data_IF_481094366245
#
_entry.id   IF_481094366245
#
_cell.length_a   1.000
_cell.length_b   1.000
_cell.length_c   1.000
_cell.angle_alpha   90.00
_cell.angle_beta   90.00
_cell.angle_gamma   90.00
#
_symmetry.space_group_name_H-M   'P 1'
#
loop_
_entity.id
_entity.type
_entity.pdbx_description
1 polymer ?
#
# COMPACT_ATOMS: atom_id res chain seq x y z
N UNK A 1 -2.58 5.82 13.90
CA UNK A 1 -1.74 5.18 14.07
C UNK A 1 -1.97 3.54 15.00
N UNK A 2 -1.70 4.38 16.60
CA UNK A 2 -1.94 3.22 17.52
C UNK A 2 -3.28 2.47 17.09
N UNK A 3 -4.10 3.17 17.11
CA UNK A 3 -5.91 2.80 16.99
C UNK A 3 -5.42 1.71 15.89
N UNK A 4 -5.22 2.29 15.05
CA UNK A 4 -5.31 1.60 13.35
C UNK A 4 -4.46 0.07 13.56
N UNK A 5 -3.44 0.50 13.98
CA UNK A 5 -2.70 -0.83 14.35
C UNK A 5 -3.43 -1.84 14.89
N UNK A 6 -3.64 -1.48 16.65
CA UNK A 6 -4.77 -2.81 17.13
C UNK A 6 -5.98 -3.21 15.60
N UNK A 7 -6.29 -2.21 15.10
CA UNK A 7 -8.16 -2.83 14.43
C UNK A 7 -7.10 -3.49 13.65
N UNK A 8 -6.24 -3.19 13.13
CA UNK A 8 -5.56 -4.36 11.73
C UNK A 8 -5.10 -5.78 12.65
N UNK A 9 -4.40 -5.54 13.48
CA UNK A 9 -4.12 -6.64 14.67
C UNK A 9 -5.70 -7.64 14.69
N UNK A 10 -6.42 -7.19 15.17
CA UNK A 10 -7.87 -7.47 15.41
C UNK A 10 -8.19 -8.44 13.79
N UNK A 11 -8.24 -7.59 12.75
CA UNK A 11 -8.75 -8.59 11.56
C UNK A 11 -7.53 -9.13 11.81
N UNK A 12 -6.24 -9.68 11.68
CA UNK A 12 -5.28 -10.53 11.98
C UNK A 12 -5.83 -11.44 12.78
N UNK A 13 -6.03 -11.51 13.66
CA UNK A 13 -6.79 -12.39 14.75
C UNK A 13 -7.94 -12.83 14.43
N UNK A 14 -8.64 -12.41 13.76
CA UNK A 14 -9.60 -13.09 12.86
C UNK A 14 -9.84 -14.26 11.77
N UNK A 15 -8.53 -13.71 10.96
CA UNK A 15 -8.00 -14.19 10.21
C UNK A 15 -7.41 -15.47 10.06
N UNK A 16 -6.56 -15.49 11.71
CA UNK A 16 -5.58 -16.21 11.72
C UNK A 16 -6.71 -17.63 12.62
N UNK A 17 -6.91 -17.48 12.85
CA UNK A 17 -8.43 -18.26 14.01
C UNK A 17 -9.15 -18.82 12.52
N UNK A 18 -9.41 -18.08 12.08
CA UNK A 18 -10.37 -19.26 11.00
C UNK A 18 -9.82 -19.76 10.12
N UNK A 19 -8.24 -19.77 9.75
CA UNK A 19 -7.30 -20.28 8.88
C UNK A 19 -6.72 -21.39 9.43
N UNK A 20 -5.59 -21.30 10.29
CA UNK A 20 -4.46 -21.72 11.06
C UNK A 20 -4.92 -22.80 12.30
N UNK A 21 -4.77 -23.92 12.40
CA UNK A 21 -4.98 -24.94 13.16
C UNK A 21 -4.07 -24.81 14.34
N UNK A 22 -2.64 -24.07 14.15
CA UNK A 22 -1.37 -24.82 15.05
C UNK A 22 -1.41 -23.30 15.79
N UNK A 23 -1.36 -23.43 17.10
CA UNK A 23 -1.23 -22.52 18.11
C UNK A 23 -0.38 -21.31 17.87
N UNK A 24 0.99 -21.78 17.54
CA UNK A 24 1.81 -21.22 17.37
C UNK A 24 1.97 -20.37 16.20
N UNK A 25 1.72 -20.79 15.32
CA UNK A 25 1.40 -20.46 13.43
C UNK A 25 0.04 -19.18 13.69
N UNK A 26 -0.94 -19.53 14.05
CA UNK A 26 -1.96 -18.58 14.62
C UNK A 26 -1.73 -17.74 15.31
N UNK A 27 -0.99 -17.65 16.55
CA UNK A 27 -0.39 -16.24 17.08
C UNK A 27 0.28 -15.55 16.26
N UNK A 28 1.19 -15.64 15.70
CA UNK A 28 2.41 -15.02 14.60
C UNK A 28 2.06 -14.54 13.56
N UNK A 29 0.84 -15.19 12.70
CA UNK A 29 0.70 -14.88 11.59
C UNK A 29 -0.45 -13.48 11.72
N UNK A 30 -1.27 -13.95 13.51
CA UNK A 30 -2.34 -12.59 13.40
C UNK A 30 -1.36 -11.58 13.15
N UNK A 31 0.15 -11.00 12.89
CA UNK A 31 0.67 -9.93 13.21
C UNK A 31 0.71 -9.48 11.49
N UNK A 32 0.70 -10.58 10.82
CA UNK A 32 1.21 -10.49 9.23
C UNK A 32 0.03 -9.30 8.34
N UNK A 33 -1.08 -8.95 8.94
CA UNK A 33 -2.07 -7.79 8.43
C UNK A 33 -0.96 -6.40 8.63
N UNK A 34 -0.41 -6.17 10.14
CA UNK A 34 0.02 -5.21 10.49
C UNK A 34 1.24 -4.70 9.97
N UNK A 35 2.08 -5.94 10.28
CA UNK A 35 3.37 -5.98 9.61
C UNK A 35 3.55 -6.12 8.01
N UNK A 36 2.73 -5.71 6.93
CA UNK A 36 3.42 -5.92 5.62
C UNK A 36 4.13 -4.74 5.41
N UNK A 37 4.99 -4.98 4.72
CA UNK A 37 5.85 -4.19 4.16
C UNK A 37 4.88 -2.69 3.73
N UNK A 38 4.37 -2.60 2.98
CA UNK A 38 3.25 -2.04 2.16
C UNK A 38 2.22 -1.51 3.01
N UNK A 39 2.22 -1.99 4.52
CA UNK A 39 1.13 -1.24 4.93
C UNK A 39 1.69 -0.10 5.78
N UNK A 40 2.92 0.14 6.04
CA UNK A 40 3.59 0.99 6.32
C UNK A 40 3.15 2.19 5.91
N UNK A 41 2.74 2.75 4.53
CA UNK A 41 2.31 4.11 3.83
C UNK A 41 0.92 3.99 4.52
N UNK A 42 0.06 3.06 4.52
CA UNK A 42 -0.60 2.93 4.95
C UNK A 42 -1.13 3.59 6.25
N UNK A 43 0.08 3.64 7.73
CA UNK A 43 -0.13 3.55 8.64
C UNK A 43 0.49 5.22 9.02
N UNK A 44 0.74 5.84 8.03
CA UNK A 44 1.17 7.15 8.28
C UNK A 44 0.29 8.17 7.78
N UNK A 45 -0.89 7.72 7.31
CA UNK A 45 -1.92 8.64 6.87
C UNK A 45 -2.64 8.96 8.56
N UNK A 46 -2.07 9.96 9.21
CA UNK A 46 -2.27 10.27 10.34
C UNK A 46 -3.84 9.98 10.90
N UNK A 47 -4.78 10.50 10.02
CA UNK A 47 -6.37 10.28 10.24
C UNK A 47 -7.07 9.56 9.59
N UNK A 48 -6.47 8.89 8.31
CA UNK A 48 -7.11 8.18 7.14
C UNK A 48 -6.99 6.69 7.52
N UNK A 49 -5.72 6.43 8.21
CA UNK A 49 -5.57 4.91 8.54
C UNK A 49 -6.14 4.43 9.72
N UNK A 50 -6.88 5.19 9.87
CA UNK A 50 -7.74 4.85 11.26
C UNK A 50 -9.20 3.92 10.06
N UNK A 51 -9.44 4.66 9.16
CA UNK A 51 -10.56 4.36 8.36
C UNK A 51 -10.18 3.20 7.69
N UNK A 52 -8.87 3.25 6.64
CA UNK A 52 -8.22 2.27 6.36
C UNK A 52 -8.21 0.74 7.19
N UNK A 53 -7.99 1.09 8.32
CA UNK A 53 -7.98 -0.26 9.03
C UNK A 53 -9.09 -0.57 9.20
N UNK A 54 -10.47 0.08 9.26
CA UNK A 54 -11.81 -0.26 9.83
C UNK A 54 -12.61 -0.92 8.37
N UNK A 55 -11.79 -0.23 7.29
CA UNK A 55 -12.57 -1.00 6.54
C UNK A 55 -11.75 -2.30 5.81
N UNK A 56 -10.52 -2.53 6.20
CA UNK A 56 -9.96 -3.66 6.19
C UNK A 56 -10.57 -4.79 6.98
N UNK A 57 -11.18 -4.19 8.36
CA UNK A 57 -11.84 -5.35 9.47
C UNK A 57 -13.14 -5.61 8.62
N UNK A 58 -13.56 -4.29 8.35
CA UNK A 58 -14.84 -5.02 7.48
C UNK A 58 -14.55 -6.26 6.50
N UNK A 59 -13.90 -6.22 6.04
CA UNK A 59 -13.66 -6.66 4.54
C UNK A 59 -13.54 -8.65 5.29
N UNK A 60 -13.19 -8.47 6.66
CA UNK A 60 -12.95 -9.73 7.30
C UNK A 60 -13.75 -10.45 8.17
N UNK A 61 -14.57 -9.44 8.69
CA UNK A 61 -15.48 -9.70 9.65
C UNK A 61 -16.73 -10.70 8.88
N UNK A 62 -17.38 -10.46 8.02
CA UNK A 62 -18.48 -11.34 7.66
C UNK A 62 -17.63 -12.82 7.49
N UNK A 63 -17.01 -13.11 7.42
CA UNK A 63 -16.52 -14.45 7.27
C UNK A 63 -16.18 -15.08 8.38
N UNK A 64 -16.65 -14.50 9.69
CA UNK A 64 -16.68 -15.23 10.80
C UNK A 64 -18.63 -16.09 11.03
N UNK A 65 -19.30 -15.73 10.07
CA UNK A 65 -20.25 -16.40 10.25
C UNK A 65 -20.72 -16.83 9.08
N UNK A 66 -19.91 -17.41 7.82
CA UNK A 66 -19.96 -18.27 6.73
C UNK A 66 -20.75 -19.44 6.25
N UNK A 67 -20.49 -20.08 7.86
CA UNK A 67 -21.48 -21.10 8.20
C UNK A 67 -22.88 -21.19 7.86
N UNK A 68 -23.55 -19.83 8.81
CA UNK A 68 -24.93 -19.59 8.55
C UNK A 68 -25.11 -18.47 6.94
N UNK A 69 -25.82 -18.72 6.13
CA UNK A 69 -25.73 -17.68 4.93
C UNK A 69 -26.25 -16.79 5.20
N UNK A 70 -27.37 -16.48 5.78
CA UNK A 70 -28.63 -15.62 6.03
C UNK A 70 -27.53 -14.46 6.65
N UNK A 71 -27.06 -14.76 7.97
CA UNK A 71 -25.92 -13.90 8.42
C UNK A 71 -24.93 -13.32 7.55
N UNK A 72 -23.96 -14.08 7.45
CA UNK A 72 -23.17 -13.75 6.31
C UNK A 72 -23.18 -13.11 4.98
N UNK A 73 -24.58 -13.35 4.48
CA UNK A 73 -25.10 -12.76 3.34
C UNK A 73 -25.50 -10.92 4.41
N UNK A 74 -25.88 -10.86 5.46
CA UNK A 74 -26.13 -9.74 5.51
C UNK A 74 -25.39 -8.79 6.44
N UNK A 75 -23.96 -9.87 7.06
CA UNK A 75 -22.62 -8.45 7.61
C UNK A 75 -22.27 -8.69 6.28
N UNK A 76 -22.11 -9.65 5.08
CA UNK A 76 -21.09 -9.07 3.93
C UNK A 76 -21.97 -7.65 3.29
N UNK A 77 -22.88 -7.73 3.31
CA UNK A 77 -23.23 -6.77 2.31
C UNK A 77 -23.25 -5.11 3.46
N UNK A 78 -23.57 -5.07 4.63
CA UNK A 78 -23.25 -4.09 5.32
C UNK A 78 -21.77 -3.38 5.28
N UNK A 79 -20.52 -4.74 6.03
CA UNK A 79 -19.14 -4.68 5.86
C UNK A 79 -18.81 -4.36 4.58
N UNK A 80 -19.17 -4.32 3.42
CA UNK A 80 -18.73 -3.99 2.22
C UNK A 80 -19.22 -2.46 1.85
N UNK A 81 -19.95 -2.07 1.88
CA UNK A 81 -20.60 -0.95 1.73
C UNK A 81 -19.79 -0.03 2.77
N UNK A 82 -19.93 -0.45 4.00
CA UNK A 82 -18.90 0.72 5.07
C UNK A 82 -17.25 0.58 4.17
N UNK A 83 -16.94 -0.68 3.86
CA UNK A 83 -15.84 -0.61 3.29
C UNK A 83 -15.26 0.07 1.87
N UNK A 84 -16.50 0.09 1.14
CA UNK A 84 -16.47 1.24 -0.13
C UNK A 84 -16.95 2.67 0.46
N UNK A 85 -17.16 3.12 1.47
CA UNK A 85 -17.54 4.26 1.94
C UNK A 85 -16.48 4.53 2.51
N UNK A 86 -15.12 3.77 3.15
CA UNK A 86 -14.37 3.98 4.05
C UNK A 86 -12.62 4.26 2.89
N UNK A 87 -12.92 2.75 2.25
CA UNK A 87 -11.36 2.68 1.33
C UNK A 87 -11.88 1.54 0.60
N UNK A 88 -12.03 2.19 -0.92
CA UNK A 88 -12.25 1.43 -2.11
C UNK A 88 -11.55 -0.13 -1.98
N UNK A 89 -10.16 0.20 -2.23
CA UNK A 89 -8.95 -0.80 -2.36
C UNK A 89 -9.43 -2.13 -1.50
N UNK A 90 -9.52 -2.09 -0.47
CA UNK A 90 -9.80 -2.59 0.86
C UNK A 90 -11.18 -3.66 0.44
N UNK A 91 -11.51 -3.35 -0.20
CA UNK A 91 -12.53 -4.48 -1.02
C UNK A 91 -12.44 -6.13 -1.01
N UNK A 92 -11.21 -5.79 -2.17
CA UNK A 92 -10.17 -6.78 -2.61
C UNK A 92 -9.57 -7.92 -1.34
N UNK A 93 -9.68 -7.26 -0.09
CA UNK A 93 -9.30 -8.04 0.78
C UNK A 93 -10.44 -9.27 1.19
N UNK A 94 -11.49 -9.02 1.30
CA UNK A 94 -12.67 -9.62 0.83
C UNK A 94 -12.65 -10.93 0.04
N UNK A 95 -12.45 -10.57 -1.25
CA UNK A 95 -12.38 -11.86 -2.12
C UNK A 95 -10.93 -12.64 -1.29
N UNK A 96 -10.15 -11.99 -0.99
CA UNK A 96 -8.60 -12.65 -0.88
C UNK A 96 -8.86 -13.70 0.54
N UNK A 97 -9.74 -13.04 1.32
CA UNK A 97 -10.28 -14.00 2.87
C UNK A 97 -10.90 -15.08 1.61
N UNK A 98 -11.80 -15.05 0.88
CA UNK A 98 -12.62 -16.10 0.51
C UNK A 98 -11.45 -16.87 -0.55
N UNK A 99 -10.47 -16.45 -1.05
CA UNK A 99 -9.50 -17.62 -1.69
C UNK A 99 -8.92 -18.21 -1.17
N UNK A 100 -8.31 -17.53 0.42
CA UNK A 100 -7.52 -18.06 1.09
C UNK A 100 -8.63 -19.26 2.23
N UNK A 101 -9.89 -19.52 1.98
CA UNK A 101 -10.67 -20.20 3.08
C UNK A 101 -10.91 -21.42 1.97
N UNK A 102 -11.08 -21.06 0.75
CA UNK A 102 -10.39 -21.90 -0.53
C UNK A 102 -9.80 -22.66 -0.53
N UNK A 103 -8.50 -22.50 -0.38
CA UNK A 103 -7.25 -22.55 -0.39
C UNK A 103 -7.30 -23.71 0.45
N UNK A 104 -7.40 -23.37 2.18
CA UNK A 104 -7.68 -24.36 3.33
C UNK A 104 -8.77 -25.42 2.65
N UNK A 105 -9.92 -25.48 2.01
CA UNK A 105 -10.69 -26.26 1.83
C UNK A 105 -10.12 -27.57 1.26
N UNK A 106 -9.06 -26.86 0.01
CA UNK A 106 -8.72 -27.54 -1.07
C UNK A 106 -8.15 -28.47 -0.49
N UNK A 107 -6.75 -27.96 0.84
CA UNK A 107 -5.85 -28.90 1.03
C UNK A 107 -6.38 -30.05 2.10
N UNK A 108 -7.41 -29.65 2.90
CA UNK A 108 -8.15 -30.64 4.32
C UNK A 108 -9.18 -31.70 4.04
N UNK A 109 -9.02 -32.32 2.47
CA UNK A 109 -9.62 -32.96 2.22
C UNK A 109 -11.36 -32.71 2.06
N UNK A 110 -11.73 -31.06 1.96
CA UNK A 110 -13.51 -30.77 2.04
C UNK A 110 -13.11 -30.64 0.62
N UNK A 111 -14.56 -29.88 0.48
CA UNK A 111 -15.42 -29.99 -1.11
C UNK A 111 -14.28 -28.88 -1.66
N UNK A 112 -13.40 -29.10 -2.66
CA UNK A 112 -11.81 -28.37 -3.23
C UNK A 112 -13.16 -27.10 -3.82
N UNK A 113 -13.90 -27.22 -4.02
CA UNK A 113 -14.80 -25.65 -4.39
C UNK A 113 -16.04 -25.44 -3.54
N UNK A 114 -16.36 -24.28 -2.89
CA UNK A 114 -17.34 -24.13 -2.62
C UNK A 114 -18.19 -22.91 -3.45
N UNK A 115 -19.14 -23.48 -4.01
CA UNK A 115 -19.99 -22.47 -4.94
C UNK A 115 -20.61 -21.53 -4.23
N UNK A 116 -21.56 -22.08 -2.90
CA UNK A 116 -22.29 -20.70 -2.31
C UNK A 116 -21.30 -20.16 -1.62
N UNK A 117 -20.33 -20.18 -1.43
CA UNK A 117 -19.52 -19.08 -0.30
C UNK A 117 -18.94 -17.88 -1.68
N UNK A 118 -18.25 -18.51 -2.68
CA UNK A 118 -17.99 -17.81 -4.42
C UNK A 118 -19.41 -17.21 -4.53
N UNK A 119 -20.58 -17.90 -4.75
CA UNK A 119 -21.65 -16.83 -5.49
C UNK A 119 -21.92 -15.99 -4.37
N UNK A 120 -22.22 -16.48 -3.26
CA UNK A 120 -22.68 -15.25 -2.04
C UNK A 120 -21.68 -14.18 -2.03
N UNK A 121 -20.59 -14.46 -1.95
CA UNK A 121 -19.57 -13.04 -2.10
C UNK A 121 -19.43 -12.17 -2.88
N UNK A 122 -20.01 -12.73 -4.16
CA UNK A 122 -19.97 -12.15 -5.38
C UNK A 122 -21.29 -11.20 -5.31
N UNK A 123 -22.43 -11.90 -5.30
CA UNK A 123 -23.55 -11.05 -4.76
C UNK A 123 -23.54 -9.88 -4.11
N UNK A 124 -22.93 -10.50 -2.77
CA UNK A 124 -22.89 -9.10 -1.40
C UNK A 124 -22.24 -8.01 -2.47
N UNK A 125 -20.99 -8.50 -3.18
CA UNK A 125 -20.07 -7.70 -3.78
C UNK A 125 -21.10 -6.58 -4.69
N UNK A 126 -20.94 -6.77 -5.42
CA UNK A 126 -22.26 -6.71 -6.34
C UNK A 126 -23.48 -5.62 -5.95
N UNK A 127 -24.22 -6.56 -5.24
CA UNK A 127 -25.36 -5.32 -4.02
C UNK A 127 -24.78 -4.20 -3.19
N UNK A 128 -23.97 -4.86 -2.94
CA UNK A 128 -23.25 -3.28 -2.06
C UNK A 128 -22.30 -2.58 -3.05
N UNK A 129 -22.16 -2.67 -4.02
CA UNK A 129 -21.25 -1.75 -4.75
C UNK A 129 -22.42 -0.72 -5.78
N UNK A 130 -23.38 -1.61 -6.10
CA UNK A 130 -24.60 -0.58 -6.78
C UNK A 130 -25.23 -0.13 -5.78
N UNK A 131 -25.56 -0.27 -4.29
CA UNK A 131 -26.45 0.31 -3.45
C UNK A 131 -25.32 1.72 -3.04
N UNK A 132 -23.73 1.35 -3.07
CA UNK A 132 -22.76 2.54 -2.67
C UNK A 132 -22.77 3.36 -3.76
N UNK A 133 -22.70 3.11 -5.26
CA UNK A 133 -22.59 4.06 -6.25
C UNK A 133 -24.34 4.65 -6.06
N UNK A 134 -24.97 4.52 -6.17
CA UNK A 134 -26.33 4.71 -5.59
C UNK A 134 -26.39 5.99 -4.74
N UNK A 135 -26.05 5.89 -3.78
CA UNK A 135 -25.65 6.62 -2.63
C UNK A 135 -24.78 7.85 -2.85
N UNK A 136 -23.64 7.45 -3.62
CA UNK A 136 -22.55 8.47 -4.30
C UNK A 136 -23.56 9.65 -5.36
N UNK A 137 -24.24 8.84 -6.00
CA UNK A 137 -25.16 9.30 -7.01
C UNK A 137 -26.09 10.57 -6.09
N UNK A 138 -26.95 10.23 -5.57
CA UNK A 138 -27.90 10.83 -5.17
C UNK A 138 -27.18 11.76 -3.77
N UNK A 139 -25.93 11.67 -3.54
CA UNK A 139 -25.37 12.90 -2.77
C UNK A 139 -24.52 14.13 -3.48
N UNK A 140 -24.98 13.72 -4.60
CA UNK A 140 -24.14 14.69 -5.88
C UNK A 140 -22.76 14.99 -5.65
N UNK A 141 -21.94 14.07 -5.59
CA UNK A 141 -20.82 13.60 -5.03
C UNK A 141 -19.92 13.57 -6.30
N UNK A 142 -19.52 14.42 -7.36
CA UNK A 142 -18.70 14.62 -8.45
C UNK A 142 -17.59 14.21 -8.10
N UNK A 143 -17.71 12.45 -8.04
CA UNK A 143 -16.18 12.34 -8.21
C UNK A 143 -15.74 11.98 -9.61
N UNK A 144 -15.23 12.86 -9.94
CA UNK A 144 -14.37 12.51 -11.67
C UNK A 144 -13.67 11.25 -11.00
N UNK A 145 -13.82 9.78 -11.28
CA UNK A 145 -13.39 8.61 -11.08
C UNK A 145 -13.76 7.80 -11.96
N UNK A 146 -12.92 8.15 -13.15
CA UNK A 146 -12.58 7.11 -14.55
C UNK A 146 -13.02 5.53 -14.64
N UNK A 147 -13.86 5.80 -15.53
CA UNK A 147 -14.63 4.85 -15.83
C UNK A 147 -13.27 2.99 -16.24
N UNK A 148 -13.80 1.85 -16.67
CA UNK A 148 -13.01 0.91 -16.95
C UNK A 148 -12.11 1.15 -18.04
N UNK A 149 -10.76 0.48 -18.13
CA UNK A 149 -10.06 0.65 -19.43
C UNK A 149 -10.73 0.18 -20.44
N UNK A 150 -10.72 0.86 -21.74
CA UNK A 150 -11.30 0.44 -23.36
C UNK A 150 -10.25 -1.09 -23.41
N UNK A 151 -10.91 -1.98 -23.85
CA UNK A 151 -10.33 -3.00 -24.36
C UNK A 151 -9.65 -3.08 -25.66
N UNK A 152 -9.04 -1.97 -26.06
CA UNK A 152 -8.18 -1.56 -26.96
C UNK A 152 -6.78 -1.56 -27.11
N UNK A 153 -6.28 -1.69 -28.20
CA UNK A 153 -5.00 -1.50 -27.84
C UNK A 153 -3.74 -0.63 -26.82
N UNK A 154 -4.43 0.52 -27.16
CA UNK A 154 -4.05 1.26 -25.83
C UNK A 154 -4.40 1.73 -24.27
N UNK A 155 -5.65 0.41 -24.55
CA UNK A 155 -5.98 -0.34 -22.67
C UNK A 155 -4.85 -1.22 -22.42
N UNK A 156 -4.49 -2.20 -23.85
CA UNK A 156 -3.41 -2.97 -22.98
C UNK A 156 -1.84 -2.50 -22.85
N UNK A 157 -1.76 -1.53 -23.73
CA UNK A 157 -0.43 -0.92 -23.34
C UNK A 157 -0.55 0.30 -21.95
N UNK A 158 -1.76 0.31 -21.28
CA UNK A 158 -1.93 0.76 -20.06
C UNK A 158 -1.73 -0.52 -19.02
N UNK A 159 -2.72 -1.25 -19.30
CA UNK A 159 -2.24 -2.60 -18.29
C UNK A 159 -0.79 -2.85 -17.98
N UNK A 160 -0.02 -3.26 -19.19
CA UNK A 160 1.43 -3.56 -19.25
C UNK A 160 1.96 -2.46 -18.50
N UNK A 161 2.03 -0.99 -18.70
CA UNK A 161 2.89 0.08 -18.00
C UNK A 161 2.74 -0.48 -16.72
N UNK A 162 1.02 -0.59 -16.41
CA UNK A 162 1.30 -0.61 -14.68
C UNK A 162 1.61 -1.80 -14.00
N UNK A 163 1.59 -3.49 -15.06
CA UNK A 163 2.54 -4.21 -14.40
C UNK A 163 4.02 -3.87 -14.40
N UNK A 164 4.72 -3.38 -15.32
CA UNK A 164 5.87 -2.86 -14.73
C UNK A 164 5.92 -2.14 -13.68
N UNK A 165 5.39 -1.23 -13.60
CA UNK A 165 5.25 -0.43 -11.85
C UNK A 165 4.70 -1.36 -10.94
N UNK A 166 3.82 -2.43 -11.03
CA UNK A 166 4.04 -3.82 -10.12
C UNK A 166 5.36 -4.17 -9.63
N UNK A 167 5.84 -4.73 -10.98
CA UNK A 167 7.15 -5.31 -11.07
C UNK A 167 7.99 -4.02 -9.97
N UNK A 168 8.25 -3.12 -10.69
CA UNK A 168 9.32 -1.92 -10.13
C UNK A 168 8.92 -2.33 -8.45
N UNK A 169 8.39 -2.12 -7.70
CA UNK A 169 7.92 -2.09 -6.45
C UNK A 169 7.64 -3.42 -5.82
N UNK A 170 7.73 -4.36 -6.62
CA UNK A 170 8.12 -5.89 -5.95
C UNK A 170 9.75 -5.50 -5.69
N UNK A 171 10.32 -5.21 -7.32
CA UNK A 171 11.83 -5.78 -7.28
C UNK A 171 12.82 -5.15 -5.95
N UNK A 172 11.85 -3.75 -5.86
CA UNK A 172 12.46 -2.74 -5.17
C UNK A 172 12.39 -3.63 -3.40
N UNK A 173 11.35 -3.90 -3.01
CA UNK A 173 11.31 -4.77 -2.07
C UNK A 173 12.19 -5.65 -1.72
N UNK A 174 12.22 -6.61 -2.87
CA UNK A 174 13.11 -7.73 -3.14
C UNK A 174 14.55 -7.46 -2.76
N UNK A 175 15.11 -6.53 -3.63
CA UNK A 175 16.58 -6.07 -3.47
C UNK A 175 16.88 -5.48 -2.11
N UNK A 176 15.88 -5.23 -1.42
CA UNK A 176 15.81 -4.54 -0.36
C UNK A 176 15.76 -5.60 1.42
N UNK A 177 16.57 -7.37 0.76
CA UNK A 177 16.57 -8.07 1.59
C UNK A 177 15.47 -8.59 2.19
N UNK A 178 14.25 -8.45 1.52
CA UNK A 178 12.97 -9.80 1.84
C UNK A 178 13.32 -10.83 0.98
N UNK A 179 13.82 -10.77 -0.23
CA UNK A 179 14.94 -12.09 -0.56
C UNK A 179 14.89 -13.30 0.09
N UNK A 180 15.91 -12.47 1.45
CA UNK A 180 16.54 -13.31 2.26
C UNK A 180 14.96 -14.14 3.22
N UNK A 181 13.93 -13.71 3.15
CA UNK A 181 13.01 -13.86 3.94
C UNK A 181 11.74 -14.60 3.72
N UNK A 182 11.61 -13.97 1.94
CA UNK A 182 10.48 -15.42 1.12
C UNK A 182 11.23 -16.31 0.59
N UNK A 183 12.13 -16.83 0.27
CA UNK A 183 13.39 -17.86 -0.22
C UNK A 183 12.69 -18.60 0.79
N UNK A 184 13.06 -18.73 1.88
CA UNK A 184 12.80 -20.15 3.15
C UNK A 184 11.07 -20.32 2.85
N UNK A 185 10.19 -19.21 2.98
CA UNK A 185 8.73 -19.45 2.92
C UNK A 185 8.62 -20.30 1.52
N UNK A 186 8.93 -19.91 0.29
CA UNK A 186 8.99 -20.59 -0.95
C UNK A 186 9.27 -21.94 -1.07
N UNK A 187 10.44 -22.71 -0.50
CA UNK A 187 11.04 -23.45 -0.15
C UNK A 187 10.44 -24.54 0.38
N UNK A 188 9.62 -24.02 1.57
CA UNK A 188 8.45 -24.56 2.67
C UNK A 188 7.31 -24.95 1.75
N UNK A 189 6.26 -24.32 0.64
CA UNK A 189 5.56 -24.60 -0.14
C UNK A 189 5.85 -25.55 -1.05
N UNK A 190 6.81 -25.50 -1.34
CA UNK A 190 7.42 -26.40 -2.83
C UNK A 190 7.40 -27.57 -1.81
N UNK A 191 7.97 -27.37 -0.63
CA UNK A 191 8.20 -29.38 0.07
C UNK A 191 6.82 -29.41 0.61
N UNK A 192 5.89 -28.58 0.57
CA UNK A 192 4.58 -28.60 1.29
C UNK A 192 3.57 -29.22 0.45
N UNK A 193 3.95 -28.80 -1.27
CA UNK A 193 3.44 -29.39 -2.35
C UNK A 193 3.80 -30.96 -2.76
N UNK A 194 5.22 -31.05 -3.42
CA UNK A 194 5.46 -32.78 -2.81
C UNK A 194 5.06 -33.57 -2.27
N UNK A 195 4.95 -32.90 -0.72
CA UNK A 195 4.23 -34.09 0.04
C UNK A 195 2.47 -34.33 -0.10
N UNK A 196 1.83 -32.97 -0.80
CA UNK A 196 0.54 -33.38 -1.09
C UNK A 196 0.44 -34.56 -2.28
N UNK A 197 1.48 -34.32 -3.26
CA UNK A 197 1.19 -34.95 -3.98
C UNK A 197 1.86 -36.64 -3.57
N UNK A 198 2.81 -36.78 -2.92
CA UNK A 198 3.42 -38.23 -2.87
C UNK A 198 2.46 -38.66 -1.51
N UNK A 199 1.23 -38.34 -1.05
CA UNK A 199 -0.05 -38.66 -0.08
C UNK A 199 -0.86 -39.38 -1.07
N UNK A 200 -0.91 -39.28 -2.66
CA UNK A 200 -1.92 -39.80 -3.71
C UNK A 200 -2.73 -38.70 -3.62
N UNK A 201 -3.19 -37.47 -3.26
CA UNK A 201 -4.06 -37.09 -3.03
C UNK A 201 -4.34 -36.11 -4.81
N UNK A 202 -5.44 -35.90 -5.62
CA UNK A 202 -6.14 -35.81 -6.10
C UNK A 202 -5.06 -34.60 -6.82
N UNK A 203 -4.63 -34.78 -7.79
CA UNK A 203 -3.51 -33.41 -8.58
C UNK A 203 -4.79 -32.41 -8.99
N UNK A 204 -5.70 -32.34 -9.39
CA UNK A 204 -6.93 -31.13 -9.38
C UNK A 204 -7.18 -30.41 -8.73
N UNK A 205 -6.92 -30.81 -6.80
CA UNK A 205 -6.58 -30.07 -5.64
C UNK A 205 -6.06 -29.35 -6.19
N UNK A 206 -4.41 -30.12 -5.72
CA UNK A 206 -2.99 -29.31 -5.82
C UNK A 206 -3.52 -28.09 -7.02
N UNK A 207 -3.76 -28.42 -8.45
CA UNK A 207 -4.20 -27.44 -9.58
C UNK A 207 -4.97 -25.66 -8.96
N UNK A 208 -6.03 -26.08 -8.29
CA UNK A 208 -7.20 -25.62 -7.86
C UNK A 208 -6.50 -24.83 -6.58
N UNK A 209 -5.63 -25.15 -5.63
CA UNK A 209 -4.86 -24.10 -4.79
C UNK A 209 -3.88 -23.32 -5.27
N UNK A 210 -3.30 -23.74 -6.50
CA UNK A 210 -2.37 -22.89 -7.51
C UNK A 210 -3.08 -22.01 -7.87
N UNK A 211 -4.09 -22.09 -8.32
CA UNK A 211 -4.95 -20.79 -9.02
C UNK A 211 -5.43 -19.88 -8.17
N UNK A 212 -5.89 -20.57 -7.18
CA UNK A 212 -6.66 -19.59 -5.82
C UNK A 212 -5.24 -18.66 -5.11
N UNK A 213 -4.29 -19.24 -5.01
CA UNK A 213 -2.93 -18.34 -4.59
C UNK A 213 -2.43 -17.49 -5.75
N UNK A 214 -2.45 -18.31 -7.28
CA UNK A 214 -2.64 -16.86 -8.21
C UNK A 214 -3.30 -15.76 -8.24
N UNK A 215 -4.25 -15.94 -7.87
CA UNK A 215 -5.60 -15.08 -7.48
C UNK A 215 -5.23 -14.17 -6.44
N UNK A 216 -5.07 -14.36 -5.29
CA UNK A 216 -4.66 -13.68 -4.40
C UNK A 216 -3.74 -12.76 -4.44
N UNK A 217 -2.50 -13.20 -5.26
CA UNK A 217 -1.75 -12.48 -5.65
C UNK A 217 -2.26 -11.32 -6.97
N UNK A 218 -3.06 -11.70 -8.27
CA UNK A 218 -3.79 -11.06 -8.86
C UNK A 218 -4.24 -9.92 -7.91
N UNK A 219 -5.50 -10.13 -6.84
CA UNK A 219 -5.88 -9.42 -5.81
C UNK A 219 -4.96 -8.08 -5.48
N UNK A 220 -3.91 -8.31 -5.14
CA UNK A 220 -2.91 -7.20 -4.56
C UNK A 220 -2.78 -6.09 -5.38
N UNK A 221 -3.33 -6.52 -7.22
CA UNK A 221 -2.99 -4.99 -7.87
C UNK A 221 -4.50 -4.73 -8.29
N UNK A 222 -5.24 -5.73 -8.18
CA UNK A 222 -6.87 -4.93 -8.01
C UNK A 222 -7.65 -3.76 -7.38
N UNK A 223 -8.16 -3.18 -7.71
CA UNK A 223 -8.57 -2.80 -9.11
C UNK A 223 -7.96 -1.81 -9.91
N UNK A 224 -7.03 -1.73 -9.09
CA UNK A 224 -5.73 -0.34 -9.67
C UNK A 224 -5.23 -0.85 -11.09
N UNK A 225 -5.10 -2.48 -11.55
CA UNK A 225 -4.66 -2.85 -12.79
C UNK A 225 -5.57 -1.86 -13.97
N UNK A 226 -7.42 -2.24 -13.43
CA UNK A 226 -7.93 -2.31 -14.49
C UNK A 226 -9.02 -0.73 -14.80
N UNK A 227 -8.71 -0.02 -14.05
CA UNK A 227 -9.54 1.36 -13.75
C UNK A 227 -8.62 2.60 -14.27
N UNK A 228 -8.96 3.50 -15.49
CA UNK A 228 -8.21 4.42 -16.45
C UNK A 228 -7.48 5.22 -15.36
N UNK A 229 -8.11 6.07 -14.18
CA UNK A 229 -7.07 6.73 -13.87
C UNK A 229 -6.45 6.02 -12.41
N UNK A 230 -5.86 4.72 -12.25
CA UNK A 230 -5.33 4.55 -11.41
C UNK A 230 -4.11 5.41 -10.93
N UNK A 231 -3.83 5.48 -9.59
CA UNK A 231 -2.49 5.87 -9.11
C UNK A 231 -2.28 4.77 -8.12
N UNK A 232 -0.73 4.26 -8.58
CA UNK A 232 -0.28 3.13 -7.95
C UNK A 232 1.11 4.04 -6.86
N UNK A 233 0.22 3.62 -5.04
CA UNK A 233 1.45 4.16 -4.75
C UNK A 233 1.34 2.44 -3.61
N UNK A 234 2.51 2.49 -2.95
CA UNK A 234 2.06 1.14 -1.95
C UNK A 234 1.15 1.28 -0.88
N UNK A 235 0.50 1.94 -0.74
CA UNK A 235 -1.08 1.51 0.21
C UNK A 235 -1.79 1.50 -0.38
N UNK A 236 -1.95 1.07 -2.06
CA UNK A 236 -2.54 0.27 -2.88
C UNK A 236 -2.91 -1.07 -2.72
N UNK A 237 -1.33 -1.30 -1.84
CA UNK A 237 -0.91 -2.96 -1.98
C UNK A 237 -1.33 -3.35 -0.52
N UNK A 238 -2.55 -3.25 -0.14
CA UNK A 238 -3.73 -3.69 0.60
C UNK A 238 -3.83 -4.90 1.11
N UNK A 239 -3.61 -5.95 -0.21
CA UNK A 239 -3.88 -7.22 -0.32
C UNK A 239 -2.73 -7.85 -0.03
N UNK A 240 -1.78 -7.11 0.11
CA UNK A 240 -0.21 -7.96 0.07
C UNK A 240 -0.15 -8.88 1.07
N UNK A 241 -0.71 -8.50 2.35
CA UNK A 241 -0.61 -9.81 3.53
C UNK A 241 -1.43 -10.73 3.56
N UNK A 242 -2.38 -10.80 2.32
CA UNK A 242 -2.85 -12.08 2.51
C UNK A 242 -2.53 -13.16 1.52
N UNK A 243 -1.74 -12.29 0.39
CA UNK A 243 -0.73 -13.19 -0.40
C UNK A 243 0.59 -14.22 0.57
N UNK A 244 0.67 -13.56 1.58
CA UNK A 244 1.89 -13.83 2.75
C UNK A 244 0.88 -15.13 3.84
N UNK A 245 -0.34 -14.89 4.05
CA UNK A 245 -1.46 -15.21 4.92
C UNK A 245 -1.65 -16.79 3.95
N UNK A 246 -1.96 -16.74 2.62
CA UNK A 246 -2.21 -17.88 1.96
C UNK A 246 -0.94 -18.97 1.55
N UNK A 247 0.49 -18.21 1.21
CA UNK A 247 1.72 -19.32 1.60
C UNK A 247 1.81 -19.71 2.83
N UNK A 248 1.73 -19.37 3.87
CA UNK A 248 1.40 -20.02 5.55
C UNK A 248 0.45 -21.26 5.72
N UNK A 249 -0.67 -20.83 5.17
CA UNK A 249 -2.12 -22.02 4.98
C UNK A 249 -1.24 -23.42 4.05
N UNK A 250 -0.59 -22.93 3.09
CA UNK A 250 -0.12 -23.90 2.30
C UNK A 250 1.01 -24.51 3.13
N UNK A 251 1.42 -23.88 4.17
CA UNK A 251 2.89 -24.51 4.86
C UNK A 251 2.02 -25.37 6.23
N UNK A 252 1.39 -24.62 6.54
CA UNK A 252 0.37 -25.15 8.15
C UNK A 252 -0.32 -26.59 7.50
N UNK A 253 -1.32 -26.74 6.63
CA UNK A 253 -1.81 -27.76 6.42
C UNK A 253 -1.45 -28.95 6.34
N UNK A 254 -0.17 -29.03 5.60
CA UNK A 254 0.95 -30.51 5.66
C UNK A 254 1.78 -30.52 6.79
N UNK A 255 1.02 -31.46 7.63
CA UNK A 255 1.65 -32.04 9.01
C UNK A 255 2.79 -32.68 8.35
N UNK A 256 3.90 -31.88 9.08
CA UNK A 256 5.10 -32.84 8.84
C UNK A 256 5.74 -33.36 10.17
N UNK A 257 7.09 -33.68 10.20
CA UNK A 257 7.54 -34.01 11.42
C UNK A 257 7.92 -32.59 12.67
N UNK A 258 8.28 -32.83 13.77
CA UNK A 258 8.59 -31.75 14.37
C UNK A 258 9.50 -30.80 14.53
N UNK A 259 10.66 -31.25 13.72
CA UNK A 259 11.53 -30.35 13.83
C UNK A 259 11.06 -29.74 12.21
N UNK A 260 10.55 -29.83 11.04
CA UNK A 260 10.20 -28.86 9.96
C UNK A 260 8.92 -28.05 10.76
N UNK A 261 8.04 -28.33 11.72
CA UNK A 261 7.04 -27.39 12.11
C UNK A 261 7.48 -26.05 13.16
N UNK A 262 9.04 -26.14 13.94
CA UNK A 262 9.66 -25.60 14.03
C UNK A 262 10.41 -24.36 13.29
N UNK A 263 10.87 -24.59 11.94
CA UNK A 263 11.37 -24.31 10.79
C UNK A 263 10.06 -23.31 10.02
N UNK A 264 9.31 -23.94 10.20
CA UNK A 264 7.53 -22.71 9.95
C UNK A 264 7.37 -21.83 10.47
N UNK A 265 7.70 -22.11 12.34
CA UNK A 265 7.44 -21.06 13.15
C UNK A 265 8.66 -20.44 13.30
N UNK A 266 9.45 -20.75 12.75
CA UNK A 266 11.16 -19.33 12.62
C UNK A 266 10.61 -18.81 11.34
N UNK A 267 10.22 -19.33 10.26
CA UNK A 267 10.19 -18.50 9.20
C UNK A 267 8.74 -18.01 8.85
N UNK A 268 8.08 -18.16 9.88
CA UNK A 268 6.89 -16.70 10.54
C UNK A 268 7.60 -15.68 11.21
N UNK A 269 8.35 -16.04 12.29
CA UNK A 269 9.39 -15.07 12.72
C UNK A 269 9.83 -13.85 11.29
N UNK A 270 10.60 -14.82 11.11
CA UNK A 270 11.52 -14.11 10.14
C UNK A 270 11.06 -13.09 9.38
N UNK A 271 10.03 -13.62 8.89
CA UNK A 271 8.34 -12.44 7.86
C UNK A 271 8.31 -11.41 8.88
N UNK A 272 7.80 -11.87 10.19
CA UNK A 272 7.60 -10.51 11.39
C UNK A 272 8.46 -9.65 11.43
N UNK A 273 9.32 -10.09 11.55
CA UNK A 273 10.91 -9.26 12.49
C UNK A 273 11.64 -8.67 11.25
N UNK A 274 11.24 -8.98 9.85
CA UNK A 274 11.68 -7.78 8.64
C UNK A 274 10.56 -6.85 9.27
N UNK A 275 9.34 -6.86 8.43
CA UNK A 275 9.01 -6.15 8.97
C UNK A 275 8.81 -5.23 9.53
N UNK A 276 9.37 -5.26 11.09
CA UNK A 276 9.33 -4.77 12.34
C UNK A 276 11.31 -3.77 12.01
N UNK A 277 12.05 -4.46 11.39
CA UNK A 277 12.85 -3.73 10.90
C UNK A 277 12.57 -2.95 10.10
N UNK A 278 11.88 -3.04 8.83
CA UNK A 278 11.35 -2.03 8.13
C UNK A 278 11.05 -0.99 8.71
N UNK A 279 9.84 -1.44 9.82
CA UNK A 279 8.83 -0.02 10.05
C UNK A 279 9.97 1.11 10.40
N UNK A 280 11.13 0.29 11.79
CA UNK A 280 11.93 1.57 12.47
C UNK A 280 12.74 2.21 11.15
N UNK A 281 12.98 1.49 10.53
CA UNK A 281 14.09 2.04 9.31
C UNK A 281 13.10 3.66 8.77
N UNK A 282 12.04 2.70 8.46
CA UNK A 282 10.77 3.83 7.74
C UNK A 282 10.51 5.13 9.04
N UNK A 283 10.06 4.63 10.17
CA UNK A 283 10.08 6.08 11.07
C UNK A 283 11.25 6.90 11.41
N UNK A 284 12.70 6.18 11.29
CA UNK A 284 13.47 7.47 11.33
C UNK A 284 13.75 7.96 10.13
N UNK A 285 13.49 7.51 8.77
CA UNK A 285 13.31 8.29 7.75
C UNK A 285 12.29 9.44 7.30
N UNK A 286 11.31 9.17 7.99
CA UNK A 286 10.05 10.09 8.23
C UNK A 286 10.62 10.98 8.77
N UNK A 287 11.17 11.34 10.19
CA UNK A 287 11.48 12.04 10.81
C UNK A 287 12.74 13.02 10.53
N UNK A 288 13.54 12.11 10.06
CA UNK A 288 14.76 12.34 9.46
C UNK A 288 14.73 13.49 7.89
N UNK A 289 13.15 13.22 7.22
CA UNK A 289 12.96 13.90 6.08
C UNK A 289 11.91 15.36 6.41
N UNK A 290 10.94 15.13 7.52
CA UNK A 290 10.88 15.85 8.30
C UNK A 290 11.23 17.16 9.22
N UNK A 291 12.37 17.15 9.63
CA UNK A 291 13.12 17.51 10.13
C UNK A 291 13.80 18.20 9.60
N UNK A 292 14.43 18.01 8.13
CA UNK A 292 15.12 18.72 7.08
C UNK A 292 14.35 19.62 6.21
N UNK A 293 13.26 19.07 6.05
CA UNK A 293 11.77 20.06 4.92
C UNK A 293 11.84 20.94 5.92
N UNK A 294 11.57 21.12 7.35
CA UNK A 294 11.09 22.20 8.45
C UNK A 294 12.29 23.17 8.54
N UNK A 295 13.68 22.58 8.24
CA UNK A 295 15.15 23.70 8.35
C UNK A 295 15.09 24.45 7.18
N UNK A 296 14.30 23.79 5.79
CA UNK A 296 14.53 25.09 4.85
C UNK A 296 13.04 25.27 4.71
N UNK A 297 11.52 24.88 4.88
CA UNK A 297 10.83 25.67 5.22
C UNK A 297 10.96 27.12 6.02
N UNK A 298 11.07 26.79 6.99
CA UNK A 298 11.59 27.94 8.31
C UNK A 298 12.52 28.57 7.33
N UNK A 299 13.57 28.36 6.92
CA UNK A 299 14.58 29.63 6.51
C UNK A 299 13.81 30.16 4.74
N UNK A 300 13.29 29.08 3.91
CA UNK A 300 12.59 30.47 3.09
C UNK A 300 11.55 31.25 3.55
N UNK A 301 10.65 30.85 4.94
CA UNK A 301 9.57 31.80 5.26
C UNK A 301 10.46 32.98 5.72
N UNK A 302 11.34 32.76 6.46
CA UNK A 302 12.13 34.23 6.81
C UNK A 302 12.93 35.21 6.10
N UNK A 303 13.26 34.08 4.71
CA UNK A 303 13.61 35.14 4.05
C UNK A 303 12.62 35.76 3.13
N UNK A 304 11.49 35.04 2.82
CA UNK A 304 10.46 35.87 2.06
C UNK A 304 9.30 36.96 3.00
N UNK A 305 9.53 36.59 4.00
CA UNK A 305 8.48 37.56 4.81
C UNK A 305 9.98 38.85 5.21
N UNK A 306 11.07 38.90 5.09
CA UNK A 306 11.82 39.69 5.56
C UNK A 306 11.58 40.96 4.04
N UNK A 307 11.34 40.30 2.94
CA UNK A 307 11.64 41.00 1.76
C UNK A 307 10.33 41.62 1.20
N UNK A 308 9.10 41.19 1.69
CA UNK A 308 7.40 41.51 1.49
C UNK A 308 6.57 41.34 3.08
N UNK A 309 5.99 42.27 2.90
CA UNK A 309 4.74 41.90 4.31
C UNK A 309 3.32 41.39 3.80
N UNK A 310 3.31 40.42 2.53
CA UNK A 310 1.92 39.52 2.07
C UNK A 310 1.30 38.93 2.98
N UNK A 311 0.50 38.87 2.71
CA UNK A 311 -0.42 37.52 3.53
C UNK A 311 0.06 36.44 2.86
N UNK A 312 -0.08 36.12 1.47
CA UNK A 312 0.17 35.22 1.15
C UNK A 312 0.69 35.22 -0.05
N UNK A 313 1.88 34.48 -0.30
CA UNK A 313 2.72 34.60 -1.44
C UNK A 313 2.98 33.15 -2.62
N UNK A 314 2.84 33.60 -3.91
CA UNK A 314 2.98 32.80 -4.70
C UNK A 314 4.37 32.20 -4.96
N UNK A 315 4.77 31.04 -4.83
CA UNK A 315 5.84 30.35 -5.00
C UNK A 315 5.81 29.13 -5.72
N UNK A 316 7.24 29.43 -6.48
CA UNK A 316 7.43 28.36 -7.57
C UNK A 316 8.76 27.48 -6.55
N UNK A 317 8.72 25.96 -6.82
CA UNK A 317 9.95 25.17 -6.81
C UNK A 317 10.78 24.62 -8.08
N UNK A 318 11.92 25.34 -8.33
CA UNK A 318 12.70 25.05 -9.20
C UNK A 318 13.49 23.52 -8.89
N UNK A 319 13.29 22.59 -9.40
CA UNK A 319 14.25 20.91 -9.31
C UNK A 319 13.93 20.51 -8.06
N UNK A 320 14.37 19.83 -7.56
CA UNK A 320 14.02 18.74 -5.93
C UNK A 320 14.59 19.19 -5.00
N UNK A 321 14.00 18.91 -3.45
CA UNK A 321 14.78 19.22 -2.51
C UNK A 321 15.90 18.28 -2.16
N UNK A 322 17.19 18.65 -1.95
CA UNK A 322 18.47 17.63 -1.87
C UNK A 322 17.79 16.83 -0.53
N UNK A 323 18.49 15.28 -1.12
CA UNK A 323 18.17 14.78 0.32
C UNK A 323 19.14 14.79 1.34
N UNK A 324 18.56 14.61 2.84
CA UNK A 324 19.71 14.85 4.59
C UNK A 324 20.64 13.51 3.68
N UNK A 325 21.36 14.12 4.57
CA UNK A 325 22.51 12.67 4.28
C UNK A 325 22.51 11.58 4.65
N UNK A 326 21.15 11.42 6.05
CA UNK A 326 21.05 10.15 6.87
C UNK A 326 19.79 9.41 5.83
N UNK A 327 18.88 10.29 5.17
CA UNK A 327 18.00 9.78 4.58
C UNK A 327 19.12 9.05 2.95
N UNK A 328 19.45 9.67 3.15
CA UNK A 328 20.41 9.70 1.79
C UNK A 328 21.35 7.96 1.86
N UNK A 329 21.88 7.56 3.52
CA UNK A 329 22.63 6.79 2.97
C UNK A 329 21.33 5.44 3.60
N UNK A 330 19.71 5.77 4.25
CA UNK A 330 19.04 5.15 4.17
C UNK A 330 18.14 4.33 2.93
N UNK A 331 17.98 5.19 1.78
CA UNK A 331 17.81 4.95 0.67
C UNK A 331 18.76 4.05 -0.29
N UNK A 332 20.30 4.09 0.54
CA UNK A 332 21.18 3.26 -0.67
C UNK A 332 21.47 2.12 0.01
N UNK A 333 20.92 1.89 1.50
CA UNK A 333 21.22 0.46 1.95
C UNK A 333 19.64 -0.20 2.09
N UNK A 334 18.23 0.40 1.76
CA UNK A 334 17.03 -0.09 1.37
C UNK A 334 16.32 0.70 0.91
N UNK A 335 16.31 0.62 -0.77
CA UNK A 335 15.60 0.97 -1.78
C UNK A 335 14.32 1.07 -1.55
N UNK A 336 13.88 0.48 -0.99
CA UNK A 336 12.17 0.52 -0.77
C UNK A 336 11.87 1.58 0.13
N UNK A 337 12.83 2.01 1.00
CA UNK A 337 12.52 3.27 1.76
C UNK A 337 12.34 4.84 0.64
N UNK A 338 12.64 4.59 -0.57
CA UNK A 338 12.47 5.58 -1.77
C UNK A 338 10.89 5.74 -1.99
N UNK A 339 10.14 4.43 -1.81
CA UNK A 339 8.89 4.52 -2.54
C UNK A 339 8.06 5.03 -1.14
N UNK A 340 8.57 4.19 -0.12
CA UNK A 340 7.90 4.74 1.44
C UNK A 340 7.59 5.72 1.99
N UNK A 341 8.80 6.28 1.79
CA UNK A 341 9.06 7.94 1.93
C UNK A 341 9.54 8.96 0.85
N UNK A 342 8.39 8.99 -0.46
CA UNK A 342 9.19 9.83 -1.44
C UNK A 342 9.35 11.44 -0.84
N UNK A 343 10.03 11.93 -1.90
CA UNK A 343 10.45 13.89 -1.26
C UNK A 343 9.18 14.29 -1.97
N UNK A 344 8.77 15.00 -1.18
CA UNK A 344 7.67 16.02 -1.81
C UNK A 344 7.56 17.08 -2.26
N UNK A 345 9.03 17.59 -1.42
CA UNK A 345 9.04 19.13 -2.09
C UNK A 345 9.57 19.03 -3.47
N UNK A 346 9.34 18.96 -4.23
CA UNK A 346 9.25 19.01 -5.80
C UNK A 346 8.87 19.78 -6.68
N UNK A 347 9.41 19.79 -8.09
CA UNK A 347 8.78 21.06 -9.03
C UNK A 347 7.32 20.29 -9.15
N UNK A 348 6.66 21.22 -9.55
CA UNK A 348 5.10 21.05 -10.02
C UNK A 348 4.08 20.39 -9.34
N UNK A 349 5.04 20.08 -8.00
CA UNK A 349 4.15 19.54 -6.89
C UNK A 349 3.22 20.42 -5.64
N UNK A 350 1.97 20.88 -5.97
CA UNK A 350 1.25 21.27 -4.85
C UNK A 350 1.51 20.79 -3.45
N UNK A 351 1.68 19.53 -3.34
CA UNK A 351 2.18 18.93 -2.16
C UNK A 351 3.50 19.37 -1.55
N UNK A 352 4.01 19.41 -2.56
CA UNK A 352 5.63 20.22 -2.17
C UNK A 352 5.83 21.64 -1.73
N UNK A 353 4.78 22.56 -2.11
CA UNK A 353 4.47 24.17 -2.23
C UNK A 353 3.98 23.90 -0.66
N UNK A 354 2.64 23.29 -0.19
CA UNK A 354 2.31 22.17 0.80
C UNK A 354 3.30 22.20 2.40
N UNK A 355 4.33 21.53 1.67
CA UNK A 355 5.15 21.31 2.52
C UNK A 355 6.29 22.39 3.10
N UNK A 356 6.25 23.39 1.77
CA UNK A 356 7.18 24.48 2.32
C UNK A 356 6.81 25.68 2.63
N UNK A 357 5.04 25.79 2.74
CA UNK A 357 4.27 26.54 3.61
C UNK A 357 4.14 26.86 4.81
N UNK A 358 4.82 25.63 5.16
CA UNK A 358 4.26 25.09 7.00
C UNK A 358 4.52 26.40 7.89
N UNK A 359 4.98 27.90 7.30
CA UNK A 359 4.83 28.55 8.53
C UNK A 359 4.42 29.75 8.21
N UNK A 360 4.25 29.94 6.82
CA UNK A 360 3.38 31.49 6.23
C UNK A 360 2.55 30.29 4.50
N UNK A 361 1.81 31.60 4.12
CA UNK A 361 0.81 30.95 3.07
C UNK A 361 1.29 31.11 1.67
N UNK A 362 1.43 29.76 1.16
CA UNK A 362 2.01 29.66 0.02
C UNK A 362 0.98 29.39 -0.65
N UNK A 363 0.77 29.78 -2.34
CA UNK A 363 -0.29 29.63 -3.16
C UNK A 363 0.98 29.09 -4.51
N UNK A 364 0.24 27.38 -4.78
CA UNK A 364 1.01 27.23 -5.74
C UNK A 364 0.40 27.72 -6.55
N UNK A 365 1.53 27.51 -7.91
CA UNK A 365 1.42 28.69 -9.79
C UNK A 365 1.46 27.58 -10.55
N UNK A 366 0.13 27.20 -10.92
CA UNK A 366 -0.11 25.65 -12.21
C UNK A 366 0.51 26.91 -13.33
N UNK A 367 1.13 25.61 -14.02
CA UNK A 367 1.76 25.68 -15.22
C UNK A 367 3.38 26.27 -15.48
N UNK A 368 3.71 26.53 -14.22
CA UNK A 368 5.21 27.36 -13.75
C UNK A 368 6.17 26.58 -14.86
N UNK A 369 6.28 26.17 -15.57
CA UNK A 369 7.17 25.18 -16.25
C UNK A 369 8.36 26.49 -17.14
N UNK A 370 7.56 27.47 -17.79
CA UNK A 370 8.26 28.76 -18.36
C UNK A 370 8.42 29.66 -17.34
N UNK A 371 8.55 29.59 -16.27
CA UNK A 371 8.80 30.66 -14.99
C UNK A 371 10.44 29.79 -14.85
N UNK A 372 10.43 28.50 -14.51
CA UNK A 372 11.69 27.54 -14.38
C UNK A 372 12.52 27.69 -15.85
N UNK A 373 12.09 27.72 -16.80
CA UNK A 373 13.11 27.82 -17.72
C UNK A 373 13.68 29.31 -18.04
N UNK A 374 12.98 30.29 -17.61
CA UNK A 374 13.27 31.76 -17.49
C UNK A 374 14.40 32.43 -16.28
N UNK A 375 14.35 31.54 -14.88
CA UNK A 375 15.17 31.67 -13.70
C UNK A 375 16.56 32.47 -13.54
N UNK A 376 17.22 32.11 -15.02
CA UNK A 376 18.57 32.67 -14.80
C UNK A 376 18.46 34.13 -15.03
N UNK A 377 17.27 35.02 -15.13
CA UNK A 377 16.78 36.50 -15.67
C UNK A 377 15.89 37.05 -14.33
N UNK A 378 15.70 35.90 -13.36
CA UNK A 378 15.12 36.54 -12.28
C UNK A 378 16.52 36.97 -11.11
N UNK A 379 15.50 38.11 -10.23
CA UNK A 379 16.90 38.36 -9.37
C UNK A 379 16.91 38.11 -8.20
N UNK A 380 18.25 37.92 -7.60
CA UNK A 380 18.64 36.67 -6.32
C UNK A 380 18.02 37.33 -5.20
N UNK A 381 17.12 37.01 -4.36
CA UNK A 381 17.12 37.81 -3.04
C UNK A 381 18.17 36.60 -2.57
N UNK A 382 18.03 35.93 -2.53
CA UNK A 382 19.10 35.07 -1.31
C UNK A 382 20.24 33.70 -2.28
N UNK A 383 21.14 33.77 -2.06
CA UNK A 383 22.09 32.66 -2.41
C UNK A 383 22.48 31.65 -1.62
N UNK A 384 22.37 30.45 -1.17
CA UNK A 384 22.87 29.51 -0.27
C UNK A 384 23.05 28.59 -0.92
N UNK A 385 23.93 27.62 -0.21
CA UNK A 385 25.02 26.02 -0.48
C UNK A 385 23.63 25.10 -0.83
N UNK A 386 22.47 25.16 -0.27
CA UNK A 386 21.65 24.34 -0.67
C UNK A 386 20.29 24.86 -1.52
N UNK A 387 19.88 25.53 -1.25
CA UNK A 387 18.65 26.39 -2.39
C UNK A 387 19.33 27.79 -2.59
N UNK A 388 18.40 28.36 -3.55
CA UNK A 388 18.38 30.00 -3.68
C UNK A 388 16.92 30.42 -3.84
N UNK A 389 16.74 31.69 -3.69
CA UNK A 389 15.74 32.26 -3.75
C UNK A 389 15.56 33.46 -4.59
N UNK A 390 14.86 33.02 -5.69
CA UNK A 390 14.68 34.31 -6.99
C UNK A 390 13.00 34.94 -6.64
N UNK A 391 13.08 36.48 -7.03
CA UNK A 391 12.22 37.11 -7.33
C UNK A 391 12.11 37.75 -8.64
N UNK A 392 10.62 37.83 -9.35
CA UNK A 392 10.47 38.64 -10.44
C UNK A 392 8.67 38.49 -9.78
N UNK A 393 8.55 40.33 -10.00
CA UNK A 393 7.22 40.96 -9.47
C UNK A 393 7.22 40.25 -8.61
N UNK A 394 5.83 39.65 -8.21
CA UNK A 394 4.95 39.22 -6.97
C UNK A 394 5.48 37.53 -6.90
N UNK A 395 6.33 36.59 -8.00
CA UNK A 395 6.67 35.68 -8.07
C UNK A 395 7.90 35.42 -7.26
N UNK A 396 7.79 34.12 -6.31
CA UNK A 396 8.85 33.56 -5.60
C UNK A 396 9.37 32.12 -6.04
N UNK A 397 10.35 32.38 -6.28
CA UNK A 397 10.99 30.85 -6.60
C UNK A 397 12.22 30.74 -5.56
N UNK A 398 12.13 28.91 -5.28
CA UNK A 398 12.67 28.04 -4.72
C UNK A 398 13.85 27.48 -5.31
N UNK A 399 14.91 27.59 -6.22
CA UNK A 399 15.68 26.86 -7.13
C UNK A 399 17.04 26.06 -6.24
N UNK A 400 16.16 24.58 -6.03
CA UNK A 400 17.13 23.52 -5.63
C UNK A 400 18.22 23.33 -6.42
N UNK A 401 17.80 23.57 -7.97
CA UNK A 401 18.83 23.67 -8.98
C UNK A 401 20.02 24.86 -9.74
N UNK A 402 20.41 25.47 -8.48
CA UNK A 402 21.06 26.83 -8.44
C UNK A 402 21.91 26.60 -9.61
N UNK A 403 22.95 26.04 -9.62
CA UNK A 403 23.92 25.30 -10.36
C UNK A 403 24.05 25.66 -12.04
N UNK A 404 22.81 25.12 -12.55
CA UNK A 404 22.25 25.06 -13.97
C UNK A 404 22.17 26.79 -14.83
N UNK A 405 22.37 27.29 -14.24
CA UNK A 405 22.52 29.30 -14.43
C UNK A 405 24.31 29.13 -14.39
N UNK A 406 25.08 28.64 -15.30
CA UNK A 406 26.24 28.88 -15.36
C UNK A 406 26.96 28.85 -16.81
#
# INVERSE_FOLDING_TARGET
TLLSSVILVISGIIVSDMLFENKYLKSISSLFILTSPFMLENLSYRYDSILMAVSVLCAVVPFIFRSHYKLFFATSFFCLLISFCLYQTSTMAYFSVALCLLIKQCLNNEKAFDFRLCLNSLLCFFVSYIVYSLLISFLAVNMQRSGFITFDADGFDIILSRLRSYESYYNSLYVSGFKYVIWPCVTLVLLSYVKFILRGREFGRLLLSVIYLLGVALLTMMPNLVITTAWITSRTFICFPFLIISLFIVIDKIKISLFLDRIKFASAILVVSYSFFLCSIYGSTLKNNDDYSDFIAQSVSNIITKDSNESTYKVIISGSRPLSIKTRMAFNSIPFMKILAPNYMTQGSSWGIADLGRYIDMTFVPDSQRYIEDKCNWDIIDKGSVYSVLKKDDLYMVDFNYRSCG
#
